data_IF_865241882061
#
_entry.id   IF_865241882061
#
_cell.length_a   1.000
_cell.length_b   1.000
_cell.length_c   1.000
_cell.angle_alpha   90.00
_cell.angle_beta   90.00
_cell.angle_gamma   90.00
#
_symmetry.space_group_name_H-M   'P 1'
#
loop_
_entity.id
_entity.type
_entity.pdbx_description
1 polymer ?
#
# COMPACT_ATOMS: atom_id res chain seq x y z
N UNK A 1 4.99 30.19 -31.64
CA UNK A 1 4.98 28.41 -31.36
C UNK A 1 5.51 28.27 -29.83
N UNK A 2 4.62 27.81 -29.41
CA UNK A 2 4.60 27.46 -28.22
C UNK A 2 5.57 26.56 -27.73
N UNK A 3 6.93 26.53 -27.49
CA UNK A 3 7.66 25.48 -27.33
C UNK A 3 7.42 24.12 -26.16
N UNK A 4 6.77 23.09 -26.44
CA UNK A 4 6.14 22.02 -25.49
C UNK A 4 8.08 21.19 -25.04
N UNK A 5 8.27 22.18 -23.84
CA UNK A 5 8.74 21.52 -23.21
C UNK A 5 8.76 19.74 -23.19
N UNK A 6 9.35 18.85 -24.00
CA UNK A 6 9.43 17.39 -23.70
C UNK A 6 10.33 17.03 -22.55
N UNK A 7 9.97 17.58 -21.09
CA UNK A 7 10.48 17.23 -19.78
C UNK A 7 10.26 15.46 -19.75
N UNK A 8 11.50 15.17 -20.23
CA UNK A 8 12.18 14.04 -19.43
C UNK A 8 12.34 13.55 -18.65
N UNK A 9 11.50 14.29 -17.53
CA UNK A 9 12.00 14.59 -15.74
C UNK A 9 11.20 13.61 -14.78
N UNK A 10 11.11 13.52 -13.81
CA UNK A 10 10.38 12.94 -12.65
C UNK A 10 9.47 14.18 -12.51
N UNK A 11 8.00 13.31 -12.73
CA UNK A 11 6.32 13.95 -12.78
C UNK A 11 6.92 14.68 -11.09
N UNK A 12 6.79 16.30 -11.00
CA UNK A 12 6.94 17.29 -10.01
C UNK A 12 6.07 16.98 -9.31
N UNK A 13 4.66 17.35 -9.94
CA UNK A 13 3.27 16.73 -9.74
C UNK A 13 2.90 15.59 -8.42
N UNK A 14 3.27 14.51 -9.04
CA UNK A 14 3.50 12.86 -8.32
C UNK A 14 4.00 12.98 -6.91
N UNK A 15 5.30 13.37 -7.25
CA UNK A 15 6.50 13.76 -6.65
C UNK A 15 5.91 14.48 -4.76
N UNK A 16 5.22 15.76 -5.27
CA UNK A 16 4.64 16.68 -3.91
C UNK A 16 3.28 16.31 -3.66
N UNK A 17 2.67 15.67 -4.45
CA UNK A 17 1.34 14.85 -3.80
C UNK A 17 1.62 13.50 -2.58
N UNK A 18 2.63 12.83 -2.81
CA UNK A 18 3.00 11.84 -2.21
C UNK A 18 4.24 12.00 -0.71
N UNK A 19 4.78 13.42 -1.02
CA UNK A 19 5.10 14.18 0.37
C UNK A 19 3.90 14.43 1.03
N UNK A 20 2.91 15.50 0.29
CA UNK A 20 2.19 15.87 0.99
C UNK A 20 0.60 14.94 1.88
N UNK A 21 1.20 13.70 1.43
CA UNK A 21 0.32 12.92 1.62
C UNK A 21 0.94 11.55 2.94
N UNK A 22 2.51 11.92 2.69
CA UNK A 22 2.94 11.47 4.04
C UNK A 22 3.02 12.17 5.00
N UNK A 23 3.21 13.57 4.54
CA UNK A 23 3.29 14.74 5.58
C UNK A 23 1.93 14.50 6.78
N UNK A 24 0.42 14.55 6.13
CA UNK A 24 -0.98 14.23 6.22
C UNK A 24 -0.74 12.91 7.13
N UNK A 25 -0.02 11.94 6.96
CA UNK A 25 -0.25 9.98 7.31
C UNK A 25 0.99 10.70 8.90
N UNK A 26 1.64 11.55 9.14
CA UNK A 26 2.26 12.31 9.87
C UNK A 26 1.33 12.84 11.17
N UNK A 27 0.90 13.90 10.81
CA UNK A 27 -0.06 14.87 11.35
C UNK A 27 -1.39 14.00 11.90
N UNK A 28 -2.44 13.07 11.28
CA UNK A 28 -3.56 12.26 12.01
C UNK A 28 -3.00 11.07 12.86
N UNK A 29 -1.61 10.21 12.28
CA UNK A 29 -1.39 9.45 13.68
C UNK A 29 -0.38 10.14 14.80
N UNK A 30 0.30 11.65 14.82
CA UNK A 30 0.18 11.29 15.91
C UNK A 30 -0.20 13.31 16.17
N UNK A 31 -1.21 13.43 16.56
CA UNK A 31 -2.17 14.65 16.61
C UNK A 31 -1.50 15.75 18.10
N UNK A 32 -0.49 14.89 18.42
CA UNK A 32 -0.33 15.33 20.27
C UNK A 32 -1.25 15.45 21.68
N UNK A 33 -2.27 15.78 20.83
CA UNK A 33 -3.63 15.55 22.12
C UNK A 33 -4.69 14.68 20.84
N UNK A 34 -5.11 13.94 21.58
CA UNK A 34 -6.23 13.08 21.00
C UNK A 34 -7.97 13.77 21.29
N UNK A 35 -7.36 14.61 22.67
CA UNK A 35 -8.70 15.47 23.23
C UNK A 35 -8.78 16.55 22.67
N UNK A 36 -8.03 17.13 21.84
CA UNK A 36 -7.66 18.19 21.17
C UNK A 36 -8.02 18.31 19.51
N UNK A 37 -8.23 16.98 19.19
CA UNK A 37 -7.87 16.36 17.28
C UNK A 37 -9.65 17.21 17.08
N UNK A 38 -8.82 17.75 15.53
CA UNK A 38 -9.89 18.74 14.73
C UNK A 38 -10.83 17.30 14.24
N UNK A 39 -12.05 17.60 14.09
CA UNK A 39 -12.70 16.83 13.54
C UNK A 39 -12.26 16.20 12.35
N UNK A 40 -11.91 16.95 11.25
CA UNK A 40 -11.14 16.56 10.22
C UNK A 40 -10.61 15.60 9.95
N UNK A 41 -9.53 15.01 10.88
CA UNK A 41 -8.97 14.84 11.62
C UNK A 41 -8.92 13.28 11.58
N UNK A 42 -10.17 13.02 12.53
CA UNK A 42 -10.66 11.85 13.45
C UNK A 42 -10.97 10.82 12.17
N UNK A 43 -10.71 9.54 12.29
CA UNK A 43 -11.30 8.70 11.64
C UNK A 43 -12.81 8.41 11.57
N UNK A 44 -13.25 7.86 10.51
CA UNK A 44 -14.52 7.62 10.86
C UNK A 44 -15.21 6.22 11.64
N UNK A 45 -16.21 6.28 12.73
CA UNK A 45 -16.60 5.50 12.87
C UNK A 45 -16.97 4.29 12.07
N UNK A 46 -16.81 2.80 12.32
CA UNK A 46 -17.06 1.92 11.25
C UNK A 46 -18.71 2.30 10.38
N UNK A 47 -18.32 1.51 9.20
CA UNK A 47 -19.84 1.90 8.77
C UNK A 47 -20.19 3.40 8.37
N UNK A 48 -19.60 4.34 9.15
CA UNK A 48 -19.76 5.83 8.92
C UNK A 48 -19.23 6.21 7.25
N UNK A 49 -19.86 7.47 6.95
CA UNK A 49 -18.72 8.04 5.62
C UNK A 49 -17.61 8.32 6.18
N UNK A 50 -16.61 8.02 4.87
CA UNK A 50 -15.41 7.77 5.41
C UNK A 50 -14.76 9.53 5.46
N UNK A 51 -13.85 9.83 6.54
CA UNK A 51 -13.36 11.23 6.98
C UNK A 51 -12.18 11.40 6.10
N UNK A 52 -12.09 12.86 5.85
CA UNK A 52 -10.79 12.94 5.07
C UNK A 52 -9.41 12.02 5.39
N UNK A 53 -9.03 11.59 7.13
CA UNK A 53 -7.83 11.35 7.10
C UNK A 53 -8.44 10.13 6.66
N UNK A 54 -9.37 9.13 6.32
CA UNK A 54 -9.62 7.92 5.74
C UNK A 54 -8.77 7.46 4.30
N UNK A 55 -9.03 8.67 3.79
CA UNK A 55 -8.28 8.94 2.53
C UNK A 55 -7.08 8.96 1.96
N UNK A 56 -6.39 9.61 3.03
CA UNK A 56 -4.70 9.69 3.02
C UNK A 56 -4.14 8.50 2.39
N UNK A 57 -4.37 7.65 3.31
CA UNK A 57 -3.46 5.95 3.14
C UNK A 57 -4.01 5.71 1.41
N UNK A 58 -5.32 5.13 1.26
CA UNK A 58 -6.11 5.07 -0.26
C UNK A 58 -5.16 5.63 -1.34
N UNK A 59 -4.91 7.34 -0.87
CA UNK A 59 -4.30 8.14 -2.25
C UNK A 59 -2.71 7.98 -2.35
N UNK A 60 -2.31 7.79 -1.05
CA UNK A 60 -1.11 7.37 -1.19
C UNK A 60 -0.40 5.74 -1.57
N UNK A 61 -1.09 4.72 -1.79
CA UNK A 61 -0.99 3.75 -2.14
C UNK A 61 -0.97 3.73 -3.38
N UNK A 62 -2.04 4.66 -4.16
CA UNK A 62 -2.57 4.76 -5.28
C UNK A 62 -1.45 5.43 -5.92
N UNK A 63 -0.54 6.13 -5.57
CA UNK A 63 0.85 6.81 -6.55
C UNK A 63 1.71 6.08 -6.02
N UNK A 64 1.97 5.38 -5.19
CA UNK A 64 2.95 4.62 -5.36
C UNK A 64 2.89 3.24 -6.46
N UNK A 65 1.38 3.26 -6.63
CA UNK A 65 0.94 2.38 -8.01
C UNK A 65 1.05 3.19 -8.93
N UNK A 66 0.91 3.79 -9.05
CA UNK A 66 1.15 5.30 -10.69
C UNK A 66 2.84 5.47 -10.68
N UNK A 67 3.40 5.48 -9.47
CA UNK A 67 4.85 5.81 -9.91
C UNK A 67 5.90 4.12 -10.44
N UNK A 68 5.29 2.97 -10.26
CA UNK A 68 5.77 1.84 -11.03
C UNK A 68 6.00 2.00 -12.18
N UNK A 69 4.46 2.20 -13.17
CA UNK A 69 4.87 2.00 -14.77
C UNK A 69 5.51 3.01 -15.05
N UNK A 70 5.44 4.60 -14.57
CA UNK A 70 6.47 6.02 -14.44
C UNK A 70 7.85 5.73 -14.56
N UNK A 71 8.31 4.77 -13.77
CA UNK A 71 9.90 4.42 -13.33
C UNK A 71 10.39 3.43 -13.85
N UNK A 72 9.33 2.65 -14.53
CA UNK A 72 9.87 1.00 -15.58
C UNK A 72 9.60 1.32 -16.72
N UNK A 73 9.06 2.28 -17.02
CA UNK A 73 9.09 2.73 -18.55
C UNK A 73 9.98 3.43 -19.18
N UNK A 74 10.37 4.19 -18.30
CA UNK A 74 11.60 5.11 -18.49
C UNK A 74 13.06 4.39 -18.36
N UNK A 75 13.41 3.02 -17.62
CA UNK A 75 14.39 2.52 -17.77
C UNK A 75 13.78 1.37 -18.99
N UNK A 76 12.91 0.98 -19.44
CA UNK A 76 12.70 0.28 -20.39
C UNK A 76 13.08 0.75 -22.05
N UNK A 77 12.59 1.97 -21.63
CA UNK A 77 13.03 2.92 -23.25
C UNK A 77 14.37 3.66 -23.22
N UNK A 78 15.37 3.84 -21.62
CA UNK A 78 16.49 3.61 -22.10
C UNK A 78 17.52 2.32 -22.23
N UNK A 79 16.78 1.46 -22.63
CA UNK A 79 17.28 0.27 -22.76
C UNK A 79 17.70 -0.84 -21.60
N UNK A 80 17.52 -0.61 -20.50
CA UNK A 80 17.71 -1.31 -19.06
C UNK A 80 17.33 -3.00 -19.60
N UNK A 81 18.45 -3.96 -18.89
CA UNK A 81 17.73 -5.26 -19.13
C UNK A 81 17.02 -5.87 -18.04
N UNK A 82 16.20 -6.47 -18.56
CA UNK A 82 15.30 -7.03 -17.41
C UNK A 82 15.32 -7.39 -16.48
N UNK A 83 16.60 -8.28 -16.10
CA UNK A 83 17.35 -8.88 -14.26
C UNK A 83 17.89 -7.32 -13.51
N UNK A 84 18.41 -6.19 -14.43
CA UNK A 84 18.52 -5.04 -13.53
C UNK A 84 17.07 -4.30 -12.66
N UNK A 85 16.03 -4.25 -13.65
CA UNK A 85 14.80 -3.99 -13.42
C UNK A 85 14.71 -4.54 -11.88
N UNK A 86 14.54 -6.42 -11.78
CA UNK A 86 13.99 -6.93 -10.79
C UNK A 86 15.11 -6.88 -9.25
N UNK A 87 16.45 -6.77 -9.96
CA UNK A 87 17.73 -6.49 -8.96
C UNK A 87 17.19 -5.63 -8.04
N UNK A 88 16.75 -3.93 -8.88
CA UNK A 88 16.60 -2.49 -8.69
C UNK A 88 15.53 -2.73 -7.16
N UNK A 89 14.27 -4.01 -7.87
CA UNK A 89 12.80 -3.92 -7.28
C UNK A 89 13.12 -4.34 -6.35
N UNK A 90 13.97 -5.43 -6.27
CA UNK A 90 14.40 -6.74 -4.73
C UNK A 90 14.97 -5.60 -3.76
N UNK A 91 15.89 -5.18 -4.55
CA UNK A 91 16.74 -4.29 -3.48
C UNK A 91 16.10 -3.32 -2.36
N UNK A 92 15.07 -2.72 -3.31
CA UNK A 92 13.88 -1.49 -2.63
C UNK A 92 13.43 -2.12 -2.10
N UNK A 93 12.39 -3.65 -2.10
CA UNK A 93 11.84 -4.01 -1.20
C UNK A 93 12.65 -4.83 -0.40
N UNK A 94 13.45 -5.09 0.01
CA UNK A 94 14.65 -5.62 0.88
C UNK A 94 14.73 -3.95 1.81
N UNK A 95 14.66 -3.24 1.45
CA UNK A 95 15.12 -2.05 2.56
C UNK A 95 14.17 -1.60 2.69
N UNK A 96 13.10 -1.52 2.37
CA UNK A 96 11.81 -1.42 3.12
C UNK A 96 11.30 -2.42 3.98
N UNK A 97 11.59 -3.28 4.06
CA UNK A 97 11.41 -4.65 4.75
C UNK A 97 11.75 -4.38 6.07
N UNK A 98 13.26 -4.11 5.87
CA UNK A 98 14.56 -4.18 6.58
C UNK A 98 14.00 -2.51 7.99
N UNK A 99 14.08 -1.67 6.97
CA UNK A 99 13.26 -0.59 7.48
C UNK A 99 11.89 -0.88 8.42
N UNK A 100 11.23 -1.75 7.91
CA UNK A 100 9.34 -1.87 9.18
C UNK A 100 10.31 -2.85 10.02
N UNK A 101 10.97 -3.63 9.83
CA UNK A 101 11.03 -4.71 10.73
C UNK A 101 12.08 -3.78 11.66
N UNK A 102 13.12 -2.87 11.42
CA UNK A 102 13.63 -2.33 12.49
C UNK A 102 12.91 -0.89 12.90
N UNK A 103 12.01 -0.79 12.64
CA UNK A 103 10.99 0.34 13.71
C UNK A 103 9.98 -0.58 14.20
N UNK A 104 9.59 -2.10 13.90
CA UNK A 104 8.72 -2.88 15.41
C UNK A 104 9.41 -3.35 16.16
N UNK A 105 10.81 -3.30 15.73
CA UNK A 105 11.82 -3.62 16.90
C UNK A 105 12.04 -2.69 18.09
N UNK A 106 12.29 -1.62 17.76
CA UNK A 106 12.47 -0.24 18.02
C UNK A 106 11.58 0.13 19.16
N UNK A 107 11.40 0.37 20.28
CA UNK A 107 13.37 0.61 21.22
C UNK A 107 12.87 -0.55 22.11
N UNK A 108 11.69 -1.49 22.16
CA UNK A 108 11.93 -2.33 23.32
C UNK A 108 12.86 -4.10 23.16
N UNK A 109 13.31 -4.08 21.62
CA UNK A 109 13.79 -5.26 20.97
C UNK A 109 13.64 -6.71 21.37
N UNK A 110 12.18 -6.58 21.37
CA UNK A 110 11.27 -7.91 21.85
C UNK A 110 11.23 -8.78 20.43
N UNK A 111 11.94 -9.68 20.09
CA UNK A 111 11.37 -10.35 19.37
C UNK A 111 10.09 -11.38 19.43
N UNK A 112 10.04 -11.43 20.36
CA UNK A 112 8.50 -12.68 20.85
C UNK A 112 7.18 -11.82 20.82
N UNK A 113 7.32 -10.33 20.39
CA UNK A 113 6.04 -9.10 20.43
C UNK A 113 5.96 -8.58 19.07
N UNK A 114 7.14 -9.15 18.20
CA UNK A 114 7.02 -8.45 16.56
C UNK A 114 5.80 -8.55 15.66
N UNK A 115 5.30 -7.82 15.68
CA UNK A 115 3.90 -7.88 14.59
C UNK A 115 4.92 -7.68 13.32
N UNK A 116 5.31 -9.10 12.22
CA UNK A 116 5.53 -9.16 11.22
C UNK A 116 4.67 -8.09 9.91
N UNK A 117 3.27 -8.30 10.40
CA UNK A 117 2.94 -7.85 8.71
C UNK A 117 2.72 -6.02 9.01
N UNK A 118 3.80 -5.51 9.09
CA UNK A 118 3.65 -3.48 9.25
C UNK A 118 3.38 -3.38 8.01
N UNK A 119 2.95 -1.84 7.59
CA UNK A 119 2.48 -1.30 6.31
C UNK A 119 3.60 -1.59 5.67
N UNK A 120 5.24 -1.05 5.98
CA UNK A 120 6.40 -0.74 4.89
C UNK A 120 6.42 -2.38 4.08
N UNK A 121 6.24 -3.30 4.86
CA UNK A 121 6.43 -4.69 4.38
C UNK A 121 5.50 -5.37 3.35
N UNK A 122 4.00 -4.84 3.60
CA UNK A 122 3.25 -5.44 2.80
C UNK A 122 3.28 -4.55 1.76
N UNK A 123 3.42 -3.03 1.67
CA UNK A 123 4.18 -2.21 0.18
C UNK A 123 5.10 -2.77 -0.11
N UNK A 124 6.34 -3.12 0.34
CA UNK A 124 7.24 -3.93 -0.23
C UNK A 124 6.49 -5.25 -0.99
N UNK A 125 6.22 -5.84 -0.63
CA UNK A 125 5.57 -7.25 -1.42
C UNK A 125 4.91 -6.76 -2.65
N UNK A 126 3.84 -5.98 -2.10
CA UNK A 126 3.01 -5.42 -3.33
C UNK A 126 3.61 -4.70 -4.28
N UNK A 127 4.90 -4.13 -4.30
CA UNK A 127 5.58 -3.28 -5.10
C UNK A 127 6.58 -3.95 -5.94
N UNK A 128 6.85 -5.00 -5.28
CA UNK A 128 7.81 -6.36 -5.80
C UNK A 128 6.46 -7.18 -7.15
N UNK A 129 5.27 -7.41 -6.37
CA UNK A 129 4.66 -8.04 -7.07
C UNK A 129 3.98 -7.39 -8.53
N UNK A 130 3.83 -5.99 -8.29
CA UNK A 130 3.49 -5.04 -9.35
C UNK A 130 4.65 -5.09 -10.39
N UNK A 131 5.87 -4.57 -9.73
CA UNK A 131 7.01 -4.97 -11.11
C UNK A 131 7.24 -6.18 -12.05
N UNK A 132 6.47 -7.38 -10.91
CA UNK A 132 7.01 -8.65 -12.16
C UNK A 132 5.55 -8.62 -12.77
N UNK A 133 4.60 -8.50 -12.13
CA UNK A 133 3.18 -8.30 -13.18
C UNK A 133 3.04 -7.52 -14.34
N UNK A 134 4.46 -6.81 -14.04
CA UNK A 134 4.46 -5.56 -15.14
C UNK A 134 5.22 -6.12 -16.10
N UNK A 135 6.28 -6.87 -15.95
CA UNK A 135 7.25 -7.61 -16.78
C UNK A 135 6.37 -8.73 -17.25
N UNK A 136 5.91 -9.12 -16.78
CA UNK A 136 4.99 -10.59 -17.35
C UNK A 136 3.49 -10.51 -18.12
N UNK A 137 3.39 -9.38 -17.93
CA UNK A 137 1.89 -9.03 -18.68
C UNK A 137 1.96 -7.51 -18.93
N UNK A 138 0.66 -7.62 -20.13
CA UNK A 138 0.41 -6.60 -21.27
C UNK A 138 -0.43 -5.68 -20.50
N UNK A 139 -0.73 -4.25 -21.06
CA UNK A 139 -2.16 -3.89 -20.08
C UNK A 139 -2.82 -4.41 -19.88
N UNK A 140 -3.61 -4.94 -21.10
CA UNK A 140 -4.39 -5.72 -20.69
C UNK A 140 -4.76 -6.89 -19.74
N UNK A 141 -3.69 -7.45 -19.72
CA UNK A 141 -3.79 -8.72 -18.58
C UNK A 141 -3.51 -8.30 -17.37
N UNK A 142 -2.46 -6.92 -17.00
CA UNK A 142 -2.99 -5.99 -15.79
C UNK A 142 -3.51 -5.84 -15.27
N UNK A 143 -4.77 -5.29 -16.16
CA UNK A 143 -6.22 -4.53 -15.83
C UNK A 143 -7.31 -5.76 -15.63
N UNK A 144 -6.91 -7.34 -16.16
CA UNK A 144 -7.97 -8.43 -16.11
C UNK A 144 -7.44 -8.56 -14.94
N UNK A 145 -6.05 -9.04 -14.69
CA UNK A 145 -5.35 -8.62 -13.15
C UNK A 145 -6.12 -8.48 -11.93
N UNK A 146 -6.43 -7.19 -12.37
CA UNK A 146 -6.63 -6.06 -11.27
C UNK A 146 -7.95 -6.01 -10.64
N UNK A 147 -9.15 -6.12 -12.00
CA UNK A 147 -10.25 -6.51 -11.59
C UNK A 147 -10.34 -7.69 -11.34
N UNK A 148 -9.86 -8.86 -11.70
CA UNK A 148 -9.99 -10.35 -10.87
C UNK A 148 -9.94 -10.01 -9.31
N UNK A 149 -8.75 -9.64 -9.36
CA UNK A 149 -8.29 -9.80 -7.72
C UNK A 149 -9.67 -8.75 -7.01
N UNK A 150 -9.82 -7.63 -7.59
CA UNK A 150 -11.04 -6.77 -6.73
C UNK A 150 -11.81 -6.96 -6.64
N UNK A 151 -12.29 -7.84 -7.49
CA UNK A 151 -13.61 -8.64 -7.58
C UNK A 151 -13.80 -10.11 -7.17
N UNK A 152 -12.59 -11.05 -7.05
CA UNK A 152 -12.53 -11.91 -6.47
C UNK A 152 -12.81 -11.41 -4.59
N UNK A 153 -12.17 -10.71 -4.02
CA UNK A 153 -11.90 -9.64 -3.09
C UNK A 153 -12.81 -9.28 -2.35
N UNK A 154 -13.57 -8.57 -3.21
CA UNK A 154 -15.39 -8.15 -2.88
C UNK A 154 -16.19 -9.37 -2.56
N UNK A 155 -15.84 -10.26 -3.64
CA UNK A 155 -16.95 -11.93 -3.83
C UNK A 155 -16.52 -12.28 -2.29
N UNK A 156 -15.06 -12.72 -1.85
CA UNK A 156 -14.50 -13.20 -0.50
C UNK A 156 -15.21 -12.70 0.55
N UNK A 157 -15.34 -11.21 0.57
CA UNK A 157 -15.81 -10.18 1.67
C UNK A 157 -17.22 -10.43 2.21
N UNK A 158 -18.27 -10.58 0.54
CA UNK A 158 -19.43 -10.62 0.18
C UNK A 158 -20.43 -11.68 0.73
N UNK A 159 -19.98 -13.04 -0.02
CA UNK A 159 -20.11 -14.11 0.10
C UNK A 159 -19.63 -15.26 0.77
N UNK A 160 -18.11 -15.06 1.27
CA UNK A 160 -17.68 -16.45 1.73
C UNK A 160 -18.12 -16.55 3.66
N UNK A 161 -18.78 -17.47 3.92
CA UNK A 161 -18.67 -17.47 5.13
C UNK A 161 -17.44 -17.23 5.79
N UNK A 162 -17.28 -16.50 7.03
CA UNK A 162 -16.16 -16.29 8.01
C UNK A 162 -16.22 -17.50 8.78
N UNK A 163 -15.03 -18.27 8.60
CA UNK A 163 -14.90 -19.30 9.99
C UNK A 163 -14.83 -18.85 11.20
N UNK A 164 -15.82 -19.57 11.96
CA UNK A 164 -16.12 -19.47 12.87
C UNK A 164 -17.52 -18.66 13.32
N UNK A 165 -17.49 -17.83 12.15
CA UNK A 165 -18.76 -16.82 12.10
C UNK A 165 -20.31 -17.66 11.50
N UNK A 166 -19.69 -18.17 10.73
CA UNK A 166 -20.68 -19.07 10.14
C UNK A 166 -21.78 -18.45 8.77
N UNK A 167 -21.49 -16.74 8.96
CA UNK A 167 -22.12 -16.20 7.85
C UNK A 167 -20.77 -14.71 7.38
N UNK A 168 -20.77 -13.66 6.12
CA UNK A 168 -20.38 -12.85 5.47
C UNK A 168 -20.17 -11.64 6.73
N UNK A 169 -19.11 -11.40 7.00
CA UNK A 169 -19.00 -10.25 7.88
C UNK A 169 -17.71 -9.93 7.87
N UNK A 170 -18.29 -8.57 7.95
CA UNK A 170 -16.68 -6.97 7.49
C UNK A 170 -17.44 -6.46 8.68
N UNK A 171 -16.18 -6.67 9.94
CA UNK A 171 -16.22 -5.93 11.16
C UNK A 171 -14.82 -5.97 11.51
N UNK A 172 -14.62 -5.12 12.51
CA UNK A 172 -13.29 -4.58 12.90
C UNK A 172 -12.85 -5.79 13.93
N UNK A 173 -14.20 -6.41 14.22
CA UNK A 173 -13.10 -7.37 15.23
C UNK A 173 -13.72 -8.99 14.55
N UNK A 174 -14.21 -9.23 13.58
CA UNK A 174 -14.28 -10.43 13.10
C UNK A 174 -14.78 -9.90 11.38
N UNK A 175 -13.79 -10.67 10.48
CA UNK A 175 -13.64 -10.40 8.71
C UNK A 175 -12.63 -11.57 8.51
N UNK A 176 -12.66 -12.06 7.20
CA UNK A 176 -11.86 -12.72 6.85
C UNK A 176 -10.42 -12.70 6.79
N UNK A 177 -9.90 -11.03 6.42
CA UNK A 177 -8.43 -10.41 7.29
C UNK A 177 -8.19 -10.63 8.43
N UNK A 178 -8.70 -10.30 9.18
CA UNK A 178 -9.12 -10.53 10.35
C UNK A 178 -8.50 -12.00 10.88
N UNK A 179 -9.18 -12.84 10.77
CA UNK A 179 -9.09 -14.26 10.80
C UNK A 179 -8.06 -14.82 9.86
N UNK A 180 -7.66 -14.61 9.20
CA UNK A 180 -6.44 -15.11 8.73
C UNK A 180 -5.06 -14.49 9.05
N UNK A 181 -5.48 -12.87 9.54
CA UNK A 181 -4.01 -12.61 10.25
C UNK A 181 -3.83 -13.48 11.50
N UNK A 182 -5.10 -13.65 12.45
CA UNK A 182 -5.19 -14.75 13.57
C UNK A 182 -4.61 -15.90 13.17
N UNK A 183 -4.84 -16.56 12.70
CA UNK A 183 -4.24 -18.00 11.86
C UNK A 183 -2.93 -18.05 11.99
N UNK A 184 -2.41 -17.14 10.84
CA UNK A 184 -1.00 -17.45 10.26
C UNK A 184 0.08 -16.43 11.59
N UNK A 185 -0.71 -15.45 11.79
CA UNK A 185 0.57 -14.42 12.59
C UNK A 185 0.08 -14.58 14.27
N UNK A 186 -0.53 -15.02 14.55
CA UNK A 186 -1.06 -15.64 16.07
C UNK A 186 -1.44 -14.35 16.47
N UNK A 187 -1.57 -13.16 16.10
CA UNK A 187 -2.13 -11.94 16.78
C UNK A 187 -3.31 -12.21 17.74
#
# INVERSE_FOLDING_TARGET
MQETHEQTGRLASVDVLRGATMAAMIVVNNPGSWRAMYQALRHAAWGAPPAPADLIFPTFIFLVGVSVPLALGRRLTAGSPRPDLLRHALRRGLVLLLIGVGLNLFPDFDLATVRLPGVLQRIAVVYVACVLAFMAWGPRGRLVAAIALLAGYTALLGWAPVPGVGRPLVSPEMSWPVWLDERLLGA
#
